data_IF_715542088141
#
_entry.id   IF_715542088141
#
_cell.length_a   1.000
_cell.length_b   1.000
_cell.length_c   1.000
_cell.angle_alpha   90.00
_cell.angle_beta   90.00
_cell.angle_gamma   90.00
#
_symmetry.space_group_name_H-M   'P 1'
#
loop_
_entity.id
_entity.type
_entity.pdbx_description
1 polymer ?
#
# COMPACT_ATOMS: atom_id res chain seq x y z
N UNK A 1 19.76 -53.84 50.70
CA UNK A 1 21.36 -53.53 49.56
C UNK A 1 20.39 -52.65 48.55
N UNK A 2 20.44 -51.54 47.98
CA UNK A 2 20.77 -50.50 46.79
C UNK A 2 20.79 -51.51 45.63
N UNK A 3 20.84 -50.51 44.60
CA UNK A 3 20.78 -49.46 43.89
C UNK A 3 20.16 -49.23 42.64
N UNK A 4 19.31 -48.28 41.93
CA UNK A 4 19.54 -47.96 40.73
C UNK A 4 18.56 -48.87 39.65
N UNK A 5 17.45 -48.28 38.94
CA UNK A 5 17.35 -46.64 38.01
C UNK A 5 17.87 -47.30 36.92
N UNK A 6 16.98 -47.69 35.65
CA UNK A 6 17.84 -47.36 34.71
C UNK A 6 15.68 -47.19 33.79
N UNK A 7 15.72 -46.07 33.15
CA UNK A 7 14.62 -45.47 32.66
C UNK A 7 14.65 -45.96 31.58
N UNK A 8 14.01 -46.47 30.36
CA UNK A 8 13.88 -46.97 28.91
C UNK A 8 13.01 -45.79 28.70
N UNK A 9 13.59 -44.21 28.51
CA UNK A 9 12.85 -43.56 27.50
C UNK A 9 12.17 -43.91 26.46
N UNK A 10 10.70 -44.18 26.45
CA UNK A 10 9.91 -44.43 25.10
C UNK A 10 9.64 -42.88 24.64
N UNK A 11 10.08 -42.68 23.91
CA UNK A 11 10.40 -41.30 23.32
C UNK A 11 9.36 -41.85 22.25
N UNK A 12 7.59 -41.27 22.32
CA UNK A 12 6.84 -41.13 21.41
C UNK A 12 7.22 -40.07 21.24
N UNK A 13 7.90 -40.03 19.77
CA UNK A 13 8.20 -38.83 18.79
C UNK A 13 6.53 -37.99 18.63
N UNK A 14 5.92 -37.37 19.62
CA UNK A 14 4.71 -37.15 18.92
C UNK A 14 4.78 -35.95 17.89
N UNK A 15 4.73 -36.88 16.70
CA UNK A 15 4.07 -35.96 15.53
C UNK A 15 3.55 -34.90 15.75
N UNK A 16 3.78 -33.41 16.17
CA UNK A 16 3.01 -32.57 16.37
C UNK A 16 2.82 -32.03 14.50
N UNK A 17 2.16 -32.69 14.26
CA UNK A 17 0.50 -32.27 13.54
C UNK A 17 0.78 -30.68 13.43
N UNK A 18 1.64 -29.83 13.40
CA UNK A 18 1.64 -28.85 13.10
C UNK A 18 0.18 -28.87 12.05
N UNK A 19 -1.08 -28.70 12.53
CA UNK A 19 -2.22 -28.20 11.29
C UNK A 19 -1.78 -26.72 11.11
N UNK A 20 -1.05 -27.04 9.14
CA UNK A 20 -1.55 -25.59 8.57
C UNK A 20 -2.01 -25.02 9.45
N UNK A 21 -1.57 -23.55 9.83
CA UNK A 21 -2.34 -22.97 10.30
C UNK A 21 -3.60 -22.25 9.42
N UNK A 22 -5.03 -22.89 9.08
CA UNK A 22 -6.19 -22.40 7.91
C UNK A 22 -6.66 -21.15 8.71
N UNK A 23 -5.97 -20.06 8.82
CA UNK A 23 -6.21 -19.24 9.21
C UNK A 23 -6.46 -17.83 7.81
N UNK A 24 -7.39 -17.49 7.70
CA UNK A 24 -7.83 -16.61 6.34
C UNK A 24 -9.44 -16.83 6.41
N UNK A 25 -9.74 -16.86 7.91
CA UNK A 25 -10.80 -16.01 8.02
C UNK A 25 -10.79 -14.43 7.68
N UNK A 26 -10.99 -13.98 6.87
CA UNK A 26 -10.49 -12.59 5.87
C UNK A 26 -11.77 -11.87 7.12
N UNK A 27 -11.38 -11.02 7.82
CA UNK A 27 -12.38 -9.97 8.56
C UNK A 27 -12.75 -8.87 7.09
N UNK A 28 -14.16 -8.72 7.29
CA UNK A 28 -14.83 -7.76 6.24
C UNK A 28 -14.25 -6.37 6.60
N UNK A 29 -13.83 -5.65 5.68
CA UNK A 29 -13.27 -3.95 5.85
C UNK A 29 -14.66 -3.57 5.62
N UNK A 30 -15.80 -3.67 5.01
CA UNK A 30 -17.39 -3.44 4.96
C UNK A 30 -18.10 -3.89 6.26
N UNK A 31 -18.13 -3.62 7.00
CA UNK A 31 -18.98 -4.47 8.30
C UNK A 31 -20.31 -4.46 7.98
N UNK A 32 -21.04 -3.60 7.49
CA UNK A 32 -22.38 -3.85 6.93
C UNK A 32 -22.67 -3.75 5.75
N UNK A 33 -22.71 -4.70 4.75
CA UNK A 33 -23.39 -4.63 3.59
C UNK A 33 -23.71 -6.34 3.11
N UNK A 34 -24.38 -6.31 1.91
CA UNK A 34 -25.10 -7.53 1.45
C UNK A 34 -23.90 -8.11 0.61
N UNK A 35 -23.65 -9.42 0.81
CA UNK A 35 -23.39 -10.36 0.08
C UNK A 35 -23.77 -10.29 -1.26
N UNK A 36 -22.76 -9.36 -2.45
CA UNK A 36 -23.44 -10.40 -3.85
C UNK A 36 -22.79 -11.02 -4.39
N UNK A 37 -21.55 -12.09 -4.08
CA UNK A 37 -21.02 -13.05 -4.63
C UNK A 37 -19.92 -13.63 -4.16
N UNK A 38 -19.82 -14.70 -3.87
CA UNK A 38 -18.96 -15.25 -2.74
C UNK A 38 -18.21 -16.95 -3.85
N UNK A 39 -17.08 -17.16 -3.51
CA UNK A 39 -16.78 -18.50 -3.83
C UNK A 39 -15.39 -18.82 -2.42
N UNK A 40 -15.79 -20.17 -2.13
CA UNK A 40 -14.63 -20.44 -1.20
C UNK A 40 -13.77 -21.37 -1.87
N UNK A 41 -12.74 -22.30 -1.38
CA UNK A 41 -11.50 -23.02 -1.85
C UNK A 41 -11.44 -23.73 -0.76
N UNK A 42 -11.13 -25.49 -0.74
CA UNK A 42 -10.19 -25.61 0.34
C UNK A 42 -8.93 -25.77 -0.37
N UNK A 43 -8.44 -25.16 1.22
CA UNK A 43 -6.57 -25.24 1.14
C UNK A 43 -6.25 -25.91 2.70
N UNK A 44 -5.33 -26.99 2.69
CA UNK A 44 -5.26 -27.73 3.60
C UNK A 44 -6.02 -28.41 4.38
N UNK A 45 -7.62 -28.64 3.69
CA UNK A 45 -8.40 -29.70 4.02
C UNK A 45 -9.73 -28.21 5.29
N UNK A 46 -9.64 -26.93 4.61
CA UNK A 46 -10.28 -25.84 5.65
C UNK A 46 -10.72 -24.99 4.22
N UNK A 47 -12.41 -24.95 3.86
CA UNK A 47 -12.85 -23.76 3.52
C UNK A 47 -12.17 -22.04 3.91
N UNK A 48 -11.66 -21.54 2.90
CA UNK A 48 -10.88 -20.27 3.16
C UNK A 48 -12.18 -19.51 1.26
N UNK A 49 -11.86 -18.38 1.64
CA UNK A 49 -12.58 -17.25 0.64
C UNK A 49 -11.29 -17.37 0.02
N UNK A 50 -11.73 -17.58 -1.44
CA UNK A 50 -11.52 -17.20 -2.42
C UNK A 50 -11.33 -16.15 -3.63
N UNK A 51 -12.96 -15.48 -3.23
CA UNK A 51 -13.49 -14.23 -3.88
C UNK A 51 -14.94 -14.21 -3.02
N UNK A 52 -14.82 -13.02 -2.84
CA UNK A 52 -15.87 -12.59 -2.65
C UNK A 52 -16.32 -10.92 -3.01
N UNK A 53 -17.56 -10.17 -3.00
CA UNK A 53 -17.84 -9.27 -3.08
C UNK A 53 -19.28 -8.79 -2.38
N UNK A 54 -19.02 -7.52 -1.81
CA UNK A 54 -19.95 -6.89 -0.45
C UNK A 54 -20.63 -5.92 -0.60
N UNK A 55 -21.73 -5.20 -0.58
CA UNK A 55 -21.97 -3.97 -1.13
C UNK A 55 -22.89 -3.74 -0.23
N UNK A 56 -22.80 -2.30 0.42
CA UNK A 56 -23.47 -1.15 0.97
C UNK A 56 -24.33 -0.10 0.19
N UNK A 57 -25.09 0.54 0.34
CA UNK A 57 -26.24 1.63 -0.49
C UNK A 57 -26.16 2.59 0.29
N UNK A 58 -25.97 3.85 0.08
CA UNK A 58 -26.40 4.52 0.66
C UNK A 58 -27.11 6.02 0.45
N UNK A 59 -27.44 6.83 1.27
CA UNK A 59 -27.48 8.45 0.53
C UNK A 59 -26.46 9.47 1.48
N UNK A 60 -25.81 10.71 0.65
CA UNK A 60 -24.92 11.01 0.78
C UNK A 60 -25.47 12.52 0.48
N UNK A 61 -26.38 13.59 0.96
CA UNK A 61 -26.77 14.56 0.56
C UNK A 61 -27.94 14.10 -0.72
N UNK A 62 -28.31 14.22 -1.52
CA UNK A 62 -28.97 13.87 -2.78
C UNK A 62 -28.32 12.64 -3.48
N UNK A 63 -27.14 12.51 -3.78
CA UNK A 63 -26.71 11.48 -3.84
C UNK A 63 -26.22 10.22 -3.43
N UNK A 64 -26.97 9.31 -4.43
CA UNK A 64 -26.94 8.01 -4.22
C UNK A 64 -25.37 7.30 -4.10
N UNK A 65 -24.61 7.05 -2.90
CA UNK A 65 -23.64 6.21 -3.01
C UNK A 65 -23.96 4.62 -2.89
N UNK A 66 -22.52 4.15 -3.26
CA UNK A 66 -22.35 2.82 -3.20
C UNK A 66 -20.57 2.55 -2.52
N UNK A 67 -20.75 1.46 -1.51
CA UNK A 67 -19.51 0.77 -0.79
C UNK A 67 -19.68 -0.21 -1.36
N UNK A 68 -18.93 -0.57 -2.03
CA UNK A 68 -18.37 -2.18 -2.46
C UNK A 68 -16.60 -2.83 -2.17
N UNK A 69 -17.14 -3.64 -1.25
CA UNK A 69 -15.80 -4.67 -1.33
C UNK A 69 -15.32 -5.29 -1.77
N UNK A 70 -14.27 -5.65 -2.49
CA UNK A 70 -14.14 -6.63 -3.00
C UNK A 70 -12.78 -7.64 -2.69
N UNK A 71 -12.82 -8.88 -2.68
CA UNK A 71 -11.53 -9.38 -2.43
C UNK A 71 -11.37 -10.83 -3.30
N UNK A 72 -10.10 -10.71 -3.85
CA UNK A 72 -9.81 -12.35 -4.82
C UNK A 72 -8.47 -12.57 -4.38
N UNK A 73 -8.43 -13.61 -3.43
CA UNK A 73 -7.37 -14.19 -2.96
C UNK A 73 -6.02 -14.27 -4.18
N UNK A 74 -4.92 -13.79 -3.20
CA UNK A 74 -3.31 -14.03 -3.71
C UNK A 74 -3.22 -12.56 -4.85
N UNK A 75 -4.37 -11.66 -5.25
CA UNK A 75 -4.84 -10.50 -5.42
C UNK A 75 -5.08 -9.05 -4.99
N UNK A 76 -5.86 -9.39 -4.60
CA UNK A 76 -6.06 -7.52 -3.96
C UNK A 76 -7.52 -8.00 -3.28
N UNK A 77 -7.70 -6.86 -2.47
CA UNK A 77 -8.44 -6.77 -1.16
C UNK A 77 -8.95 -5.49 -1.06
N UNK A 78 -10.13 -5.34 -1.96
CA UNK A 78 -10.47 -3.35 -2.16
C UNK A 78 -11.98 -2.83 -1.33
N UNK A 79 -11.96 -1.53 -0.83
CA UNK A 79 -12.98 -1.18 -0.11
C UNK A 79 -13.41 0.15 -1.23
N UNK A 80 -14.20 0.02 -2.55
CA UNK A 80 -14.70 1.11 -3.13
C UNK A 80 -15.68 2.15 -3.15
N UNK A 81 -15.43 2.95 -3.28
CA UNK A 81 -16.45 3.84 -2.60
C UNK A 81 -17.03 4.68 -4.24
N UNK A 82 -18.36 4.69 -4.49
CA UNK A 82 -18.69 4.83 -5.45
C UNK A 82 -20.15 6.25 -5.34
N UNK A 83 -19.68 7.04 -6.61
CA UNK A 83 -21.10 7.96 -6.54
C UNK A 83 -22.27 7.90 -7.58
N UNK A 84 -23.47 7.77 -7.55
CA UNK A 84 -24.00 7.43 -8.65
C UNK A 84 -24.54 9.09 -9.64
N UNK A 85 -23.67 9.28 -10.51
CA UNK A 85 -23.43 10.67 -11.14
C UNK A 85 -24.48 10.09 -12.60
N UNK A 86 -25.34 10.63 -13.10
CA UNK A 86 -26.47 10.48 -14.17
C UNK A 86 -26.72 8.62 -14.19
N UNK A 87 -26.74 8.42 -13.13
CA UNK A 87 -27.58 6.77 -12.98
C UNK A 87 -26.18 5.80 -13.51
N UNK A 88 -24.69 6.79 -13.61
CA UNK A 88 -23.64 5.80 -13.60
C UNK A 88 -22.42 5.95 -12.68
N UNK A 89 -22.10 4.70 -12.14
CA UNK A 89 -21.26 4.53 -10.80
C UNK A 89 -19.92 5.34 -11.07
N UNK A 90 -19.35 6.19 -10.42
CA UNK A 90 -18.06 7.22 -10.45
C UNK A 90 -17.58 6.79 -9.43
N UNK A 91 -15.99 6.18 -9.33
CA UNK A 91 -14.70 6.03 -8.08
C UNK A 91 -14.89 7.94 -7.66
N UNK A 92 -15.21 7.73 -6.35
CA UNK A 92 -15.52 8.99 -5.97
C UNK A 92 -15.24 9.11 -4.14
N UNK A 93 -14.42 10.09 -4.06
CA UNK A 93 -13.66 10.00 -2.25
C UNK A 93 -12.68 9.16 -2.51
N UNK A 94 -12.69 8.28 -0.97
CA UNK A 94 -11.71 7.57 -0.63
C UNK A 94 -11.77 6.14 -1.03
N UNK A 95 -10.78 5.37 -1.70
CA UNK A 95 -10.56 4.17 -2.16
C UNK A 95 -9.55 3.60 -1.44
N UNK A 96 -9.56 2.40 -0.87
CA UNK A 96 -8.89 1.87 0.26
C UNK A 96 -8.35 0.39 -1.00
N UNK A 97 -6.98 0.07 -0.27
CA UNK A 97 -6.38 -1.17 -1.28
C UNK A 97 -5.95 -1.74 0.11
N UNK A 98 -6.14 -2.88 1.00
CA UNK A 98 -5.94 -3.74 1.45
C UNK A 98 -4.76 -4.83 1.23
N UNK A 99 -3.92 -5.13 1.90
CA UNK A 99 -2.75 -6.51 2.14
C UNK A 99 -3.88 -7.54 2.62
N UNK A 100 -3.59 -8.56 2.18
CA UNK A 100 -3.83 -9.98 2.23
C UNK A 100 -4.22 -10.52 3.98
N UNK A 101 -3.26 -9.49 4.57
CA UNK A 101 -3.72 -9.72 5.98
C UNK A 101 -4.76 -9.08 6.46
N UNK A 102 -5.15 -7.81 6.01
CA UNK A 102 -6.43 -6.54 6.36
C UNK A 102 -5.71 -5.77 6.39
N UNK A 103 -4.33 -5.21 6.65
CA UNK A 103 -3.88 -4.21 7.01
C UNK A 103 -3.78 -3.15 5.78
N UNK A 104 -4.50 -1.76 5.97
CA UNK A 104 -4.43 -1.25 5.03
C UNK A 104 -3.17 -0.69 4.18
N UNK A 105 -3.01 -1.01 3.00
CA UNK A 105 -1.56 -0.66 2.23
C UNK A 105 -1.98 0.64 1.39
N UNK A 106 -2.59 1.42 0.69
CA UNK A 106 -3.19 2.34 0.01
C UNK A 106 -4.25 2.77 0.46
N UNK A 107 -4.64 4.27 -0.15
CA UNK A 107 -6.04 5.04 0.07
C UNK A 107 -5.30 5.79 -1.46
N UNK A 108 -6.63 6.32 -2.35
CA UNK A 108 -7.00 7.30 -3.00
C UNK A 108 -8.13 7.79 -2.80
N UNK A 109 -7.65 9.56 -2.85
CA UNK A 109 -8.68 10.24 -3.10
C UNK A 109 -9.36 10.94 -4.38
N UNK A 110 -10.04 10.05 -4.80
CA UNK A 110 -10.57 10.14 -6.40
C UNK A 110 -11.99 11.48 -6.60
N UNK A 111 -11.29 12.15 -7.26
CA UNK A 111 -12.28 13.64 -7.42
C UNK A 111 -13.73 13.14 -8.39
N UNK A 112 -13.56 11.89 -8.94
CA UNK A 112 -15.13 11.39 -9.51
C UNK A 112 -14.91 11.58 -11.19
N UNK A 113 -14.26 9.71 -11.42
CA UNK A 113 -14.80 8.98 -12.77
C UNK A 113 -14.65 8.04 -12.80
N UNK A 114 -14.33 7.35 -13.63
CA UNK A 114 -14.53 5.84 -14.21
C UNK A 114 -13.44 5.15 -13.59
N UNK A 115 -12.38 5.47 -13.77
CA UNK A 115 -11.07 4.55 -13.01
C UNK A 115 -10.28 5.66 -12.29
N UNK A 116 -10.30 6.62 -11.58
CA UNK A 116 -9.78 7.30 -10.59
C UNK A 116 -8.34 8.05 -11.21
N UNK A 117 -8.75 8.57 -12.65
CA UNK A 117 -7.78 9.05 -13.38
C UNK A 117 -7.24 10.54 -12.38
N UNK A 118 -8.02 11.36 -11.91
CA UNK A 118 -7.08 12.17 -10.89
C UNK A 118 -7.16 12.10 -9.44
N UNK A 119 -6.35 11.83 -8.97
CA UNK A 119 -6.32 11.72 -6.95
C UNK A 119 -4.71 11.95 -6.38
N UNK A 120 -4.87 11.68 -5.38
CA UNK A 120 -4.23 11.77 -4.13
C UNK A 120 -3.56 10.41 -3.32
N UNK A 121 -2.77 9.89 -3.77
CA UNK A 121 -2.79 8.55 -3.54
C UNK A 121 -1.71 8.53 -2.30
N UNK A 122 -1.91 7.83 -1.22
CA UNK A 122 -1.52 7.49 -0.09
C UNK A 122 -0.78 6.02 0.36
N UNK A 123 0.31 5.92 0.81
CA UNK A 123 0.64 4.27 1.06
C UNK A 123 1.25 4.35 2.41
N UNK A 124 0.92 3.21 2.96
CA UNK A 124 1.13 2.89 4.31
C UNK A 124 2.40 2.48 4.37
N UNK A 125 3.09 2.41 5.79
CA UNK A 125 4.26 0.95 6.48
C UNK A 125 2.93 0.47 7.00
N UNK A 126 3.37 -1.31 7.30
CA UNK A 126 2.45 -2.25 8.25
C UNK A 126 1.74 -1.84 8.92
N UNK A 127 2.79 -0.96 10.48
CA UNK A 127 2.18 -0.36 11.47
C UNK A 127 1.16 0.84 11.30
N UNK A 128 0.48 1.30 9.88
CA UNK A 128 -0.13 2.38 9.67
C UNK A 128 0.20 3.63 9.82
N UNK A 129 1.43 3.54 9.63
CA UNK A 129 2.14 5.02 9.73
C UNK A 129 2.26 5.44 8.22
N UNK A 130 1.98 6.37 7.44
CA UNK A 130 2.08 6.93 6.31
C UNK A 130 3.31 7.11 6.27
N UNK A 131 3.47 5.98 5.15
CA UNK A 131 4.85 6.02 3.83
C UNK A 131 4.95 7.12 2.92
N UNK A 132 4.41 7.54 1.93
CA UNK A 132 3.85 8.37 1.51
C UNK A 132 2.58 8.68 0.62
N UNK A 133 2.64 9.99 -0.03
CA UNK A 133 1.59 10.66 -0.53
C UNK A 133 2.13 11.28 -1.87
N UNK A 134 1.10 11.14 -3.00
CA UNK A 134 1.35 11.68 -4.20
C UNK A 134 0.09 12.04 -5.36
N UNK A 135 0.25 13.54 -5.92
CA UNK A 135 -0.56 13.77 -6.56
C UNK A 135 -0.38 12.85 -8.05
N UNK A 136 -1.78 12.73 -8.65
CA UNK A 136 -1.81 12.11 -9.88
C UNK A 136 -2.74 13.15 -10.98
N UNK A 137 -2.22 13.44 -11.89
CA UNK A 137 -3.41 14.15 -13.15
C UNK A 137 -3.49 12.73 -14.17
N UNK A 138 -4.75 12.08 -14.98
CA UNK A 138 -4.50 11.30 -15.84
C UNK A 138 -4.02 9.86 -15.74
N UNK A 139 -3.62 9.55 -14.42
CA UNK A 139 -3.34 8.76 -14.08
C UNK A 139 -1.53 8.48 -13.67
N UNK A 140 -0.73 9.99 -13.93
CA UNK A 140 0.25 10.08 -14.11
C UNK A 140 0.60 10.94 -12.81
N UNK A 141 1.86 10.83 -12.14
CA UNK A 141 2.19 11.25 -10.76
C UNK A 141 2.52 13.00 -11.84
N UNK A 142 1.51 14.05 -10.90
CA UNK A 142 1.70 15.63 -10.92
C UNK A 142 1.63 16.07 -10.41
N UNK A 143 2.59 17.03 -9.82
CA UNK A 143 2.38 17.88 -8.23
C UNK A 143 3.50 17.10 -7.66
N UNK A 144 2.81 17.28 -6.07
CA UNK A 144 3.81 17.07 -4.97
C UNK A 144 3.60 15.62 -5.04
N UNK A 145 4.96 15.07 -4.35
CA UNK A 145 5.11 13.70 -3.97
C UNK A 145 6.09 14.02 -2.62
N UNK A 146 5.63 12.86 -1.50
CA UNK A 146 5.87 13.30 -0.26
C UNK A 146 6.37 11.48 0.43
N UNK A 147 7.87 11.29 0.71
CA UNK A 147 8.01 10.85 1.79
C UNK A 147 8.08 10.63 3.05
N UNK A 148 7.77 9.44 3.77
CA UNK A 148 8.22 10.05 5.38
C UNK A 148 8.72 8.53 5.78
N UNK A 149 9.76 8.84 7.11
CA UNK A 149 9.76 7.78 7.88
C UNK A 149 8.76 7.07 8.73
N UNK A 150 9.27 5.77 9.18
CA UNK A 150 8.22 4.95 9.52
C UNK A 150 7.58 5.78 10.93
N UNK A 151 8.04 6.87 11.75
CA UNK A 151 7.92 7.68 12.84
C UNK A 151 7.25 8.73 12.33
N UNK A 152 7.33 9.14 10.96
CA UNK A 152 6.00 9.97 10.52
C UNK A 152 6.98 11.51 10.24
N UNK A 153 8.28 11.34 10.16
CA UNK A 153 9.27 12.33 9.95
C UNK A 153 9.35 12.38 8.77
N UNK A 154 9.21 13.70 7.57
CA UNK A 154 9.10 14.19 6.83
C UNK A 154 10.78 13.61 6.24
N UNK A 155 11.16 12.62 4.88
CA UNK A 155 12.65 11.89 4.23
C UNK A 155 12.46 12.65 2.96
N UNK A 156 11.60 12.89 2.08
CA UNK A 156 11.90 13.63 0.55
C UNK A 156 10.49 14.17 0.63
N UNK A 157 11.02 15.36 -0.61
CA UNK A 157 9.83 16.07 -1.13
C UNK A 157 10.47 16.45 -2.57
N UNK A 158 9.36 15.97 -3.44
CA UNK A 158 9.66 15.92 -4.94
C UNK A 158 8.88 16.54 -5.73
N UNK A 159 8.78 16.84 -6.71
CA UNK A 159 8.06 17.89 -7.84
C UNK A 159 7.64 16.99 -9.14
N UNK A 160 6.80 16.47 -9.74
CA UNK A 160 6.37 15.60 -10.59
C UNK A 160 5.09 16.45 -11.58
N UNK A 161 6.35 16.36 -12.89
CA UNK A 161 5.04 16.75 -14.07
C UNK A 161 5.00 15.49 -15.01
N UNK A 162 4.02 14.87 -14.94
CA UNK A 162 3.59 14.05 -15.77
C UNK A 162 4.62 12.69 -15.57
N UNK A 163 4.54 11.85 -14.63
CA UNK A 163 5.85 10.89 -14.19
C UNK A 163 7.11 11.63 -14.51
N UNK A 164 7.16 12.60 -15.17
CA UNK A 164 8.59 13.52 -15.18
C UNK A 164 9.05 14.04 -13.89
N UNK A 165 10.25 13.49 -13.30
CA UNK A 165 10.83 14.10 -11.88
C UNK A 165 11.21 15.66 -12.62
N UNK A 166 10.74 16.76 -11.88
CA UNK A 166 11.19 18.24 -12.06
C UNK A 166 12.17 18.77 -11.45
N UNK A 167 12.01 18.81 -9.96
CA UNK A 167 12.65 19.34 -9.26
C UNK A 167 12.69 18.49 -7.71
N UNK A 168 13.32 17.92 -6.66
CA UNK A 168 13.84 17.67 -5.83
C UNK A 168 14.05 18.88 -4.19
N UNK A 169 12.51 19.16 -4.07
CA UNK A 169 12.54 20.31 -2.91
C UNK A 169 13.39 20.21 -1.47
N UNK A 170 13.46 18.99 -1.10
CA UNK A 170 14.26 18.51 0.22
C UNK A 170 14.10 17.14 0.48
N UNK A 171 15.34 16.79 1.43
CA UNK A 171 15.46 15.33 1.77
C UNK A 171 16.15 15.83 2.65
N UNK A 172 16.03 14.89 3.68
CA UNK A 172 16.55 14.52 4.91
C UNK A 172 16.50 13.37 5.95
N UNK A 173 17.66 13.39 7.20
CA UNK A 173 17.80 12.21 7.37
C UNK A 173 16.71 11.96 8.40
N UNK A 174 16.92 10.43 9.26
CA UNK A 174 15.88 9.81 9.99
C UNK A 174 15.65 11.23 11.25
N UNK A 175 17.08 11.77 11.10
CA UNK A 175 17.23 12.67 12.83
C UNK A 175 16.14 14.33 12.63
N UNK A 176 15.61 14.53 10.85
CA UNK A 176 15.15 15.53 10.36
C UNK A 176 16.19 16.27 10.10
N UNK A 177 17.23 15.96 10.06
CA UNK A 177 18.89 16.96 9.11
C UNK A 177 18.30 17.32 8.18
N UNK A 178 18.95 17.94 7.41
CA UNK A 178 18.40 18.65 6.14
C UNK A 178 19.76 17.99 5.29
N UNK A 179 19.62 17.15 4.01
CA UNK A 179 20.92 16.69 3.40
C UNK A 179 20.75 17.07 1.66
N UNK A 180 21.84 16.98 1.32
CA UNK A 180 22.02 17.63 0.65
C UNK A 180 21.26 17.52 -0.86
N UNK A 181 19.68 17.29 -1.63
CA UNK A 181 18.89 16.55 -2.82
C UNK A 181 19.79 16.58 -3.99
N UNK A 182 20.57 17.89 -3.98
CA UNK A 182 21.59 17.75 -5.52
C UNK A 182 21.33 18.88 -6.21
N UNK A 183 20.70 19.09 -7.91
CA UNK A 183 20.75 19.89 -8.67
C UNK A 183 19.90 19.68 -9.48
N UNK A 184 18.75 18.58 -9.39
CA UNK A 184 17.59 18.62 -10.48
C UNK A 184 16.71 19.81 -10.40
N UNK A 185 16.41 20.49 -10.91
CA UNK A 185 15.64 21.34 -11.56
C UNK A 185 15.26 21.70 -12.87
N UNK A 186 14.00 22.22 -12.96
CA UNK A 186 13.32 22.06 -14.18
C UNK A 186 13.18 20.60 -15.11
N UNK A 187 13.62 19.81 -14.67
CA UNK A 187 14.12 18.28 -15.03
C UNK A 187 15.71 18.04 -15.43
N UNK A 188 16.23 18.73 -15.48
CA UNK A 188 17.78 18.87 -15.82
C UNK A 188 18.64 18.83 -14.50
N UNK A 189 19.57 18.07 -14.33
CA UNK A 189 20.88 18.05 -12.94
C UNK A 189 21.03 16.54 -12.43
N UNK A 190 20.54 16.48 -10.93
CA UNK A 190 20.94 15.20 -10.24
C UNK A 190 20.15 15.16 -9.09
N UNK A 191 19.37 13.87 -8.85
CA UNK A 191 19.11 13.88 -7.60
C UNK A 191 20.21 12.96 -6.95
N UNK A 192 20.37 13.14 -5.55
CA UNK A 192 21.68 12.31 -4.59
C UNK A 192 20.17 11.22 -3.94
N UNK A 193 20.17 10.10 -3.59
CA UNK A 193 20.14 9.27 -3.30
C UNK A 193 21.07 8.91 -1.72
N UNK A 194 20.01 8.83 -0.80
CA UNK A 194 20.80 8.60 0.62
C UNK A 194 19.84 7.06 1.23
N UNK A 195 20.35 6.08 1.92
CA UNK A 195 20.01 4.96 2.61
C UNK A 195 19.93 5.73 3.74
N UNK A 196 19.02 4.73 4.30
CA UNK A 196 18.12 4.91 5.72
C UNK A 196 19.11 5.62 6.59
N UNK A 197 20.13 4.78 6.94
CA UNK A 197 20.98 5.27 7.97
C UNK A 197 21.75 7.35 7.55
N UNK A 198 20.86 7.90 6.15
CA UNK A 198 21.96 8.61 5.99
C UNK A 198 22.87 8.82 4.95
N UNK A 199 23.52 7.63 4.40
CA UNK A 199 24.74 7.45 3.65
C UNK A 199 23.94 7.88 2.05
N UNK A 200 25.27 8.57 2.03
CA UNK A 200 24.93 8.83 -0.11
C UNK A 200 25.25 7.49 -0.30
N UNK A 201 24.32 6.89 -1.16
CA UNK A 201 24.74 5.15 -2.16
C UNK A 201 24.60 5.53 -3.28
N UNK A 202 23.80 6.78 -3.73
CA UNK A 202 23.50 6.79 -5.55
C UNK A 202 23.55 8.28 -6.20
N UNK A 203 23.86 8.71 -7.26
CA UNK A 203 23.30 10.22 -7.54
C UNK A 203 22.76 9.30 -8.80
N UNK A 204 21.72 10.09 -9.13
CA UNK A 204 20.42 9.84 -10.35
C UNK A 204 20.96 10.87 -11.44
N UNK A 205 21.15 10.83 -12.39
CA UNK A 205 21.25 12.49 -13.54
C UNK A 205 19.65 12.23 -14.49
N UNK A 206 19.59 13.49 -14.24
CA UNK A 206 18.11 13.24 -15.36
C UNK A 206 18.21 14.86 -16.21
N UNK A 207 17.41 14.23 -17.49
CA UNK A 207 17.56 15.39 -18.35
C UNK A 207 15.94 15.33 -19.17
N UNK A 208 15.52 16.69 -18.92
CA UNK A 208 13.67 16.58 -19.61
C UNK A 208 13.14 16.02 -18.41
N UNK A 209 13.29 15.69 -17.59
CA UNK A 209 12.65 14.76 -16.18
C UNK A 209 13.14 13.39 -16.16
N UNK A 210 13.72 12.79 -17.08
CA UNK A 210 13.75 11.68 -16.80
C UNK A 210 15.22 10.97 -16.82
N UNK A 211 14.94 9.97 -16.14
CA UNK A 211 16.51 9.45 -15.58
C UNK A 211 17.64 9.25 -16.96
N UNK A 212 18.65 9.36 -17.22
CA UNK A 212 19.90 9.36 -18.29
C UNK A 212 20.64 8.30 -17.81
N UNK A 213 21.01 8.82 -16.43
CA UNK A 213 22.23 7.58 -15.86
C UNK A 213 22.38 7.64 -14.49
N UNK A 214 22.84 6.38 -13.84
CA UNK A 214 23.06 6.43 -12.66
C UNK A 214 24.33 6.17 -12.05
N UNK A 215 24.80 6.80 -10.71
CA UNK A 215 25.61 6.62 -10.88
C UNK A 215 26.23 5.76 -8.77
N UNK A 216 26.26 4.88 -8.61
CA UNK A 216 27.09 4.09 -7.33
C UNK A 216 27.83 5.25 -6.77
N UNK A 217 27.60 5.51 -5.16
CA UNK A 217 29.15 5.88 -4.80
C UNK A 217 28.87 5.12 -4.03
N UNK A 218 30.36 4.25 -3.65
CA UNK A 218 30.89 3.08 -2.58
C UNK A 218 31.25 4.13 -1.24
#
# INVERSE_FOLDING_TARGET
MLHFASAAIISIMMLTVCPARAQENHTFQLPEGNMISQQLQLMGGAPVWKQYEREWRTMEGTDSIIYRETYLLGRYWRLNRYAMLSGKPRLMGWQKEFREDGLLEEQLLCEGSRRCNNSVRYYYYPGGQLMSLSEYEKNKRHGAHYMFYSDGQLRQYIIFEYDKMTDIMAYYDASGNPLDPGTLCDGDGYANVYSLNGLLIERKYFSRGRLVREEQIQ
#
